data_IF_752760031348
#
_entry.id   IF_752760031348
#
_cell.length_a   1.000
_cell.length_b   1.000
_cell.length_c   1.000
_cell.angle_alpha   90.00
_cell.angle_beta   90.00
_cell.angle_gamma   90.00
#
_symmetry.space_group_name_H-M   'P 1'
#
loop_
_entity.id
_entity.type
_entity.pdbx_description
1 polymer ?
#
# COMPACT_ATOMS: atom_id res chain seq x y z
N UNK A 1 -31.77 -18.43 5.15
CA UNK A 1 -31.37 -17.02 6.00
C UNK A 1 -29.77 -16.79 5.16
N UNK A 2 -29.34 -16.68 4.27
CA UNK A 2 -27.74 -16.60 3.82
C UNK A 2 -27.19 -15.48 4.82
N UNK A 3 -26.28 -15.86 5.62
CA UNK A 3 -25.46 -14.70 6.83
C UNK A 3 -24.24 -14.43 5.88
N UNK A 4 -24.92 -12.85 5.61
CA UNK A 4 -23.64 -11.70 5.12
C UNK A 4 -22.30 -11.39 5.81
N UNK A 5 -21.57 -12.29 5.37
CA UNK A 5 -19.97 -11.76 5.67
C UNK A 5 -19.54 -10.74 5.11
N UNK A 6 -19.76 -9.79 6.24
CA UNK A 6 -18.76 -8.87 6.21
C UNK A 6 -17.49 -8.42 6.12
N UNK A 7 -16.81 -9.78 6.11
CA UNK A 7 -14.82 -9.73 6.48
C UNK A 7 -14.65 -8.71 5.58
N UNK A 8 -15.06 -9.52 3.95
CA UNK A 8 -14.23 -8.93 2.95
C UNK A 8 -14.18 -7.23 2.73
N UNK A 9 -15.81 -6.39 3.13
CA UNK A 9 -15.22 -5.29 3.51
C UNK A 9 -14.20 -4.78 4.15
N UNK A 10 -14.22 -4.89 5.08
CA UNK A 10 -13.26 -4.64 6.06
C UNK A 10 -11.82 -5.13 5.73
N UNK A 11 -11.13 -6.13 4.87
CA UNK A 11 -10.39 -6.52 4.48
C UNK A 11 -9.96 -5.69 3.44
N UNK A 12 -10.51 -5.14 2.49
CA UNK A 12 -10.29 -4.10 1.25
C UNK A 12 -10.04 -2.78 1.67
N UNK A 13 -10.69 -2.16 2.73
CA UNK A 13 -10.62 -1.16 3.24
C UNK A 13 -9.49 -1.03 4.03
N UNK A 14 -8.41 -1.85 4.77
CA UNK A 14 -7.50 -2.24 5.07
C UNK A 14 -6.49 -2.17 4.13
N UNK A 15 -6.65 -2.84 2.81
CA UNK A 15 -5.77 -3.07 1.92
C UNK A 15 -5.61 -1.48 1.73
N UNK A 16 -6.67 -1.08 1.32
CA UNK A 16 -6.96 0.14 0.49
C UNK A 16 -5.81 1.32 1.68
N UNK A 17 -5.85 1.04 2.77
CA UNK A 17 -5.13 2.05 3.89
C UNK A 17 -3.89 1.71 3.65
N UNK A 18 -3.66 0.63 3.49
CA UNK A 18 -2.05 0.10 3.54
C UNK A 18 -1.33 0.46 2.29
N UNK A 19 -2.08 -0.01 1.04
CA UNK A 19 -1.59 0.50 -0.36
C UNK A 19 -1.25 2.48 -0.02
N UNK A 20 -2.08 3.24 0.06
CA UNK A 20 -1.92 4.47 0.08
C UNK A 20 -1.00 5.24 1.13
N UNK A 21 -1.15 4.58 2.07
CA UNK A 21 0.44 4.52 3.26
C UNK A 21 1.44 4.37 2.66
N UNK A 22 1.96 3.18 2.14
CA UNK A 22 3.05 3.03 1.13
C UNK A 22 3.70 3.61 -0.01
N UNK A 23 2.54 4.34 -0.73
CA UNK A 23 2.54 5.23 -1.62
C UNK A 23 2.90 6.42 -1.13
N UNK A 24 2.43 7.38 -0.55
CA UNK A 24 2.84 8.49 0.73
C UNK A 24 4.02 8.32 1.31
N UNK A 25 4.61 7.29 1.80
CA UNK A 25 5.99 7.00 1.98
C UNK A 25 6.72 6.89 1.10
N UNK A 26 6.27 6.41 -0.13
CA UNK A 26 7.21 6.63 -1.49
C UNK A 26 7.02 8.06 -1.66
N UNK A 27 6.42 8.96 -1.87
CA UNK A 27 6.71 10.97 -2.51
C UNK A 27 7.29 11.13 -1.33
N UNK A 28 6.76 10.82 -0.03
CA UNK A 28 7.77 11.52 0.73
C UNK A 28 9.36 10.95 1.38
N UNK A 29 10.10 9.81 0.59
CA UNK A 29 11.10 9.43 0.32
C UNK A 29 12.34 10.35 -1.19
N UNK A 30 10.99 10.77 -1.56
CA UNK A 30 11.55 11.43 -2.91
C UNK A 30 12.08 12.88 -2.72
N UNK A 31 11.05 13.26 -1.48
CA UNK A 31 11.73 14.83 -1.46
C UNK A 31 11.78 15.38 0.27
N UNK A 32 12.86 15.89 0.59
CA UNK A 32 13.51 16.29 2.01
C UNK A 32 12.63 17.25 2.20
N UNK A 33 11.85 17.90 2.23
CA UNK A 33 11.00 18.80 2.61
C UNK A 33 9.63 18.24 3.36
N UNK A 34 10.02 18.05 4.59
CA UNK A 34 8.35 17.97 5.44
C UNK A 34 7.35 18.29 5.29
N UNK A 35 7.82 19.98 6.06
CA UNK A 35 6.87 21.45 5.79
C UNK A 35 5.70 21.24 5.18
N UNK A 36 5.61 20.58 3.81
CA UNK A 36 4.44 20.86 3.01
C UNK A 36 3.59 19.83 2.55
N UNK A 37 4.88 18.53 3.55
CA UNK A 37 3.75 17.14 3.44
C UNK A 37 2.34 16.84 4.00
N UNK A 38 2.08 18.09 5.01
CA UNK A 38 1.23 17.99 5.62
C UNK A 38 -0.38 18.07 5.05
N UNK A 39 -0.21 18.96 3.68
CA UNK A 39 -1.05 19.13 2.91
C UNK A 39 -1.28 18.38 1.98
N UNK A 40 -0.36 17.03 1.71
CA UNK A 40 -0.79 15.84 0.73
C UNK A 40 -1.84 15.09 1.58
N UNK A 41 -2.91 14.71 0.33
CA UNK A 41 -4.33 13.66 0.09
C UNK A 41 -3.62 12.97 -0.24
N UNK A 42 -3.90 11.49 -0.38
CA UNK A 42 -4.03 10.81 -0.84
C UNK A 42 -5.44 9.97 -0.92
N UNK A 43 -6.05 9.67 -1.90
CA UNK A 43 -7.16 9.08 -2.37
C UNK A 43 -7.66 7.62 -2.86
N UNK A 44 -8.18 6.77 -2.13
CA UNK A 44 -8.76 5.71 -2.42
C UNK A 44 -9.92 5.50 -2.57
N UNK A 45 -10.44 5.06 -3.40
CA UNK A 45 -11.58 4.27 -3.31
C UNK A 45 -12.42 2.68 -3.38
N UNK A 46 -13.55 2.74 -2.64
CA UNK A 46 -14.20 1.18 -3.01
C UNK A 46 -15.41 1.40 -3.01
N UNK A 47 -16.04 0.16 -4.08
CA UNK A 47 -17.51 0.05 -4.49
C UNK A 47 -17.88 -1.50 -3.41
N UNK A 48 -18.98 -0.76 -2.29
CA UNK A 48 -19.38 -1.93 -1.79
C UNK A 48 -20.92 -2.16 -1.78
N UNK A 49 -21.67 -2.85 -1.40
CA UNK A 49 -23.56 -2.77 -1.57
C UNK A 49 -23.83 -1.67 -2.38
N UNK A 50 -23.38 -1.48 -3.84
CA UNK A 50 -23.86 -0.31 -4.85
C UNK A 50 -23.57 0.90 -4.16
N UNK A 51 -22.80 1.16 -3.25
CA UNK A 51 -22.34 2.59 -2.58
C UNK A 51 -20.93 2.65 -2.84
N UNK A 52 -20.65 4.00 -3.44
CA UNK A 52 -19.20 4.62 -3.46
C UNK A 52 -18.63 4.96 -1.76
N UNK A 53 -17.46 4.10 -1.71
CA UNK A 53 -16.68 5.18 -0.45
C UNK A 53 -15.38 5.84 -0.76
N UNK A 54 -15.45 6.85 -0.67
CA UNK A 54 -14.05 7.33 -1.13
C UNK A 54 -13.38 7.97 0.19
N UNK A 55 -11.54 6.90 0.49
CA UNK A 55 -11.30 7.14 1.56
C UNK A 55 -10.65 8.52 0.55
N UNK A 56 -9.83 9.12 2.41
CA UNK A 56 -8.49 10.11 1.81
C UNK A 56 -7.74 9.30 2.85
N UNK A 57 -6.26 9.51 2.73
CA UNK A 57 -5.31 9.12 3.59
C UNK A 57 -4.57 10.83 3.35
N UNK A 58 -4.19 11.23 4.64
CA UNK A 58 -3.29 12.13 5.17
C UNK A 58 -2.02 12.53 6.31
N UNK A 59 -1.03 13.32 6.30
CA UNK A 59 0.17 13.31 7.61
C UNK A 59 0.05 14.08 8.00
N UNK A 60 -1.19 15.01 8.83
CA UNK A 60 -1.00 16.49 9.26
C UNK A 60 0.12 16.42 10.45
N UNK A 61 0.99 15.55 11.08
CA UNK A 61 1.76 15.59 11.70
C UNK A 61 2.67 14.79 11.31
N UNK A 62 3.86 14.72 11.25
CA UNK A 62 5.49 13.82 10.91
C UNK A 62 4.51 12.59 11.58
N UNK A 63 5.09 11.95 10.43
CA UNK A 63 4.99 10.39 10.94
C UNK A 63 3.88 10.12 11.53
N UNK A 64 2.20 10.66 11.72
CA UNK A 64 1.38 10.05 11.54
C UNK A 64 0.20 10.43 11.16
N UNK A 65 -0.48 8.90 10.26
CA UNK A 65 -1.50 8.98 9.47
C UNK A 65 -2.50 8.71 9.61
N UNK A 66 -3.50 9.70 8.91
CA UNK A 66 -5.26 9.56 9.21
C UNK A 66 -5.74 8.93 7.58
N UNK A 67 -6.41 8.09 7.83
CA UNK A 67 -7.26 7.70 7.45
C UNK A 67 -8.84 7.41 7.41
N UNK A 68 -9.13 8.27 6.77
CA UNK A 68 -10.75 8.55 7.20
C UNK A 68 -11.25 8.47 5.78
N UNK A 69 -12.43 8.16 5.55
CA UNK A 69 -13.67 7.86 4.85
C UNK A 69 -14.25 9.18 4.80
N UNK A 70 -13.91 10.27 3.48
CA UNK A 70 -14.59 11.37 3.28
C UNK A 70 -16.07 11.85 2.51
N UNK A 71 -16.33 10.61 2.06
CA UNK A 71 -17.67 10.84 1.18
C UNK A 71 -18.14 9.23 1.05
N UNK A 72 -19.28 8.91 1.21
CA UNK A 72 -20.40 7.91 0.73
C UNK A 72 -21.08 8.26 -0.23
N UNK A 73 -21.70 7.39 -1.20
CA UNK A 73 -22.99 8.26 -1.60
C UNK A 73 -23.70 6.58 -2.47
N UNK A 74 -24.60 6.11 -2.12
CA UNK A 74 -25.31 5.29 -3.88
C UNK A 74 -24.98 5.48 -4.74
N UNK A 75 -25.23 4.50 -5.61
CA UNK A 75 -25.36 4.57 -6.97
C UNK A 75 -26.75 4.08 -7.24
N UNK A 76 -27.01 4.85 -8.28
CA UNK A 76 -28.83 4.83 -8.04
C UNK A 76 -28.67 3.24 -8.98
N UNK A 77 -29.24 2.29 -9.02
CA UNK A 77 -29.48 1.06 -9.34
C UNK A 77 -31.25 0.95 -9.47
N UNK A 78 -32.29 1.62 -9.11
CA UNK A 78 -33.65 1.01 -9.27
C UNK A 78 -33.97 1.62 -10.24
N UNK A 79 -34.52 1.28 -11.40
CA UNK A 79 -35.08 1.84 -12.34
C UNK A 79 -36.26 3.24 -12.16
N UNK A 80 -36.94 3.11 -11.31
CA UNK A 80 -38.62 3.31 -10.77
C UNK A 80 -38.04 4.59 -10.05
N UNK A 81 -36.76 4.24 -9.33
CA UNK A 81 -36.30 6.07 -8.14
C UNK A 81 -35.56 6.82 -9.37
N UNK A 82 -34.36 6.34 -10.12
CA UNK A 82 -33.64 6.39 -11.18
C UNK A 82 -34.05 8.07 -11.63
N UNK A 83 -34.65 8.72 -12.30
CA UNK A 83 -35.29 10.26 -12.08
C UNK A 83 -34.74 11.41 -11.61
N UNK A 84 -35.32 10.60 -10.01
CA UNK A 84 -35.03 11.14 -8.76
C UNK A 84 -33.34 11.25 -8.37
N UNK A 85 -33.08 10.23 -8.17
CA UNK A 85 -32.01 9.87 -7.00
C UNK A 85 -30.03 10.42 -8.57
N UNK A 86 -30.71 10.17 -10.18
CA UNK A 86 -29.68 10.36 -10.49
C UNK A 86 -29.35 12.00 -10.29
N UNK A 87 -29.62 12.95 -10.27
CA UNK A 87 -29.21 14.19 -9.98
C UNK A 87 -28.42 14.45 -8.92
N UNK A 88 -28.63 13.59 -7.74
CA UNK A 88 -28.37 13.66 -6.36
C UNK A 88 -26.86 13.13 -6.71
N UNK A 89 -26.77 11.99 -7.37
CA UNK A 89 -25.83 10.87 -7.53
C UNK A 89 -24.39 11.72 -8.31
N UNK A 90 -25.41 12.26 -9.77
CA UNK A 90 -24.42 12.90 -10.52
C UNK A 90 -23.75 14.52 -9.65
N UNK A 91 -24.19 14.85 -9.01
CA UNK A 91 -23.65 16.14 -7.65
C UNK A 91 -22.70 15.68 -6.86
N UNK A 92 -23.31 14.31 -6.43
CA UNK A 92 -21.28 13.84 -5.78
C UNK A 92 -20.54 13.27 -6.43
N UNK A 93 -20.93 12.55 -7.63
CA UNK A 93 -19.72 12.68 -8.81
C UNK A 93 -18.79 13.69 -9.06
N UNK A 94 -19.46 14.89 -9.46
CA UNK A 94 -18.87 16.16 -8.67
C UNK A 94 -18.24 16.52 -8.24
N UNK A 95 -18.67 16.56 -7.24
CA UNK A 95 -17.94 16.64 -5.43
C UNK A 95 -16.34 15.66 -5.57
N UNK A 96 -16.84 14.84 -5.59
CA UNK A 96 -15.53 13.45 -6.00
C UNK A 96 -14.42 14.00 -7.17
N UNK A 97 -14.84 14.31 -8.07
CA UNK A 97 -14.27 14.95 -9.02
C UNK A 97 -13.17 16.16 -8.44
N UNK A 98 -14.21 17.30 -7.67
CA UNK A 98 -13.26 18.28 -7.51
C UNK A 98 -12.15 17.95 -6.11
N UNK A 99 -12.60 16.98 -5.46
CA UNK A 99 -11.82 16.77 -4.19
C UNK A 99 -10.79 15.84 -4.91
N UNK A 100 -10.91 15.16 -5.97
CA UNK A 100 -9.75 14.45 -6.37
C UNK A 100 -8.42 15.32 -7.38
N UNK A 101 -9.12 16.22 -8.44
CA UNK A 101 -8.50 17.23 -9.24
C UNK A 101 -7.45 18.05 -8.02
N UNK A 102 -8.37 18.60 -6.71
CA UNK A 102 -7.92 19.17 -5.72
C UNK A 102 -6.37 18.63 -4.73
N UNK A 103 -6.55 17.32 -4.79
CA UNK A 103 -5.32 16.73 -4.22
C UNK A 103 -4.19 16.39 -5.18
N UNK A 104 -4.85 16.31 -6.30
CA UNK A 104 -3.89 15.72 -7.60
C UNK A 104 -2.79 16.95 -7.80
N UNK A 105 -3.66 18.53 -7.43
CA UNK A 105 -2.91 20.28 -8.07
C UNK A 105 -1.97 20.10 -6.52
N UNK A 106 -2.51 19.56 -5.59
CA UNK A 106 -1.34 19.64 -4.39
C UNK A 106 -0.73 18.86 -3.60
N UNK A 107 -0.49 17.32 -4.81
CA UNK A 107 0.50 16.90 -4.76
C UNK A 107 1.29 17.08 -5.99
N UNK A 108 0.68 17.66 -7.11
CA UNK A 108 1.87 18.08 -8.33
C UNK A 108 2.68 19.34 -7.73
N UNK A 109 2.20 19.99 -7.25
CA UNK A 109 3.01 21.13 -6.34
C UNK A 109 3.74 20.96 -5.64
N UNK A 110 3.56 19.85 -4.82
CA UNK A 110 4.31 19.66 -3.77
C UNK A 110 5.76 18.68 -4.17
N UNK A 111 5.14 17.77 -5.57
CA UNK A 111 6.48 17.52 -6.62
C UNK A 111 7.43 18.51 -7.06
N UNK A 112 6.63 19.26 -7.51
CA UNK A 112 7.68 20.39 -8.12
C UNK A 112 8.05 21.37 -7.90
N UNK A 113 7.69 21.84 -6.42
CA UNK A 113 8.27 22.90 -5.50
C UNK A 113 9.64 22.73 -5.52
N UNK A 114 10.60 21.60 -6.08
CA UNK A 114 11.83 21.08 -5.69
C UNK A 114 12.98 21.40 -6.17
N UNK A 115 12.62 21.06 -7.56
CA UNK A 115 13.34 21.42 -9.08
C UNK A 115 13.66 22.89 -8.99
N UNK A 116 12.53 23.70 -8.38
CA UNK A 116 13.36 25.23 -8.75
C UNK A 116 14.39 25.65 -7.51
N UNK A 117 14.35 25.00 -6.19
CA UNK A 117 15.45 25.17 -5.43
C UNK A 117 16.73 24.83 -5.31
N UNK A 118 16.76 23.42 -6.87
CA UNK A 118 18.02 22.54 -6.94
C UNK A 118 18.59 23.43 -8.09
N UNK A 119 18.29 23.91 -8.60
CA UNK A 119 18.76 24.62 -9.65
C UNK A 119 19.64 26.04 -9.90
N UNK A 120 19.70 26.33 -8.43
CA UNK A 120 20.37 27.85 -8.33
C UNK A 120 21.39 27.81 -6.54
N UNK A 121 22.50 26.89 -7.26
CA UNK A 121 23.80 26.80 -5.87
C UNK A 121 25.04 25.66 -6.84
N UNK A 122 25.33 26.22 -8.01
CA UNK A 122 26.33 25.55 -8.57
C UNK A 122 27.68 26.70 -8.07
N UNK A 123 28.55 26.80 -7.11
CA UNK A 123 29.61 27.40 -6.83
C UNK A 123 30.46 26.30 -6.71
N UNK A 124 31.21 27.14 -7.79
CA UNK A 124 32.61 26.21 -7.81
C UNK A 124 33.27 25.93 -6.20
N UNK A 125 33.87 25.15 -6.00
CA UNK A 125 35.10 24.37 -5.84
C UNK A 125 35.93 23.23 -5.41
N UNK A 126 36.77 22.85 -5.67
CA UNK A 126 37.89 21.77 -5.98
C UNK A 126 37.19 20.25 -5.53
N UNK A 127 38.79 19.98 -6.38
CA UNK A 127 38.92 18.66 -6.57
C UNK A 127 39.03 17.17 -5.89
N UNK A 128 38.48 16.62 -5.40
CA UNK A 128 38.97 15.29 -4.83
C UNK A 128 38.30 14.15 -5.49
N UNK A 129 39.99 13.28 -5.79
CA UNK A 129 39.79 12.42 -6.69
C UNK A 129 38.58 10.85 -5.91
N UNK A 130 36.92 10.51 -6.36
CA UNK A 130 36.36 9.88 -5.70
C UNK A 130 37.20 8.24 -5.57
N UNK A 131 37.06 8.30 -4.10
CA UNK A 131 37.53 6.66 -4.04
C UNK A 131 36.37 5.68 -4.13
N UNK A 132 36.98 4.49 -4.92
CA UNK A 132 36.09 3.91 -5.58
C UNK A 132 35.03 3.13 -4.84
N UNK A 133 34.01 2.68 -5.15
CA UNK A 133 32.64 2.26 -4.59
C UNK A 133 33.29 0.86 -3.33
N UNK A 134 32.89 1.06 -2.56
CA UNK A 134 32.70 -0.17 -1.71
C UNK A 134 32.17 -1.70 -1.92
N UNK A 135 32.35 -2.53 -2.35
CA UNK A 135 31.80 -3.53 -2.91
C UNK A 135 31.73 -4.23 -1.93
N UNK A 136 30.43 -4.55 -1.31
CA UNK A 136 30.23 -5.44 -0.01
C UNK A 136 30.61 -6.88 -0.63
N UNK A 137 30.83 -8.24 -0.22
CA UNK A 137 31.08 -9.51 -0.29
C UNK A 137 29.68 -10.08 -0.27
N UNK A 138 29.78 -10.90 -1.88
CA UNK A 138 28.54 -11.19 -1.98
C UNK A 138 28.27 -12.98 -1.29
N UNK A 139 27.47 -12.60 -0.83
CA UNK A 139 26.38 -14.01 0.05
C UNK A 139 26.98 -15.31 -0.91
N UNK A 140 27.76 -16.52 -1.00
CA UNK A 140 27.99 -17.24 -1.41
C UNK A 140 26.29 -18.45 -1.49
N UNK A 141 25.79 -18.27 -1.97
CA UNK A 141 24.39 -19.27 -1.89
C UNK A 141 24.89 -20.65 -2.62
N UNK A 142 24.87 -21.59 -1.97
CA UNK A 142 24.85 -23.04 -1.71
C UNK A 142 23.07 -23.21 -1.78
N UNK A 143 23.25 -23.28 -3.37
CA UNK A 143 22.11 -23.88 -4.26
C UNK A 143 22.52 -24.88 -4.98
N UNK A 144 22.17 -26.12 -5.06
CA UNK A 144 21.22 -27.21 -4.83
C UNK A 144 21.79 -28.55 -5.25
N UNK A 145 21.42 -29.79 -4.61
CA UNK A 145 21.89 -31.04 -5.17
C UNK A 145 20.58 -32.16 -4.87
N UNK A 146 19.60 -32.56 -5.86
CA UNK A 146 18.70 -33.27 -5.18
C UNK A 146 19.01 -34.79 -5.81
N UNK A 147 18.38 -35.77 -5.53
CA UNK A 147 18.49 -37.27 -6.19
C UNK A 147 19.49 -38.55 -5.99
N UNK A 148 18.98 -39.01 -4.96
CA UNK A 148 19.01 -40.78 -5.76
C UNK A 148 19.90 -41.67 -6.20
N UNK A 149 20.31 -42.46 -5.87
CA UNK A 149 20.19 -43.98 -5.87
C UNK A 149 20.66 -44.86 -5.13
N UNK A 150 19.74 -46.49 -5.34
CA UNK A 150 19.76 -47.36 -4.00
C UNK A 150 21.17 -47.92 -4.29
N UNK A 151 21.53 -48.74 -3.37
CA UNK A 151 21.30 -50.22 -3.03
C UNK A 151 21.87 -50.98 -2.15
N UNK A 152 21.52 -52.07 -1.67
CA UNK A 152 22.03 -53.10 -0.65
C UNK A 152 22.37 -53.30 0.73
N UNK A 153 21.24 -54.28 1.14
CA UNK A 153 21.97 -55.07 2.21
C UNK A 153 22.30 -54.88 3.62
N UNK A 154 21.86 -55.08 4.76
CA UNK A 154 22.03 -56.35 5.57
C UNK A 154 21.43 -56.15 7.10
N UNK A 155 20.61 -57.76 6.97
CA UNK A 155 20.01 -57.94 8.50
C UNK A 155 20.60 -57.54 9.43
N UNK A 156 19.48 -57.21 10.94
CA UNK A 156 20.47 -58.26 12.04
C UNK A 156 18.81 -57.94 12.75
N UNK A 157 18.56 -59.05 13.35
CA UNK A 157 17.55 -59.58 14.58
C UNK A 157 17.63 -58.76 16.03
N UNK A 158 16.71 -58.65 16.32
CA UNK A 158 16.34 -59.32 17.75
C UNK A 158 15.41 -57.86 18.53
N UNK A 159 14.45 -59.44 19.31
CA UNK A 159 13.82 -58.50 21.02
C UNK A 159 12.93 -58.12 20.83
N UNK A 160 11.82 -58.38 21.79
CA UNK A 160 10.90 -58.48 22.79
C UNK A 160 11.20 -57.13 23.45
N UNK A 161 9.34 -56.22 23.03
CA UNK A 161 8.11 -57.34 23.98
C UNK A 161 7.95 -56.24 25.47
N UNK A 162 6.71 -55.88 25.81
CA UNK A 162 6.21 -54.97 26.97
C UNK A 162 6.78 -54.19 26.95
N UNK A 163 5.55 -53.16 27.81
CA UNK A 163 4.43 -52.86 28.20
C UNK A 163 4.43 -51.60 28.65
N UNK A 164 3.04 -51.23 28.61
CA UNK A 164 1.84 -51.00 28.96
C UNK A 164 0.94 -49.80 28.96
N UNK A 165 -0.16 -49.67 28.56
CA UNK A 165 -1.44 -48.99 28.19
C UNK A 165 -1.58 -48.51 29.73
N UNK A 166 -2.43 -47.18 30.04
CA UNK A 166 -3.03 -46.99 30.70
C UNK A 166 -2.52 -46.56 32.51
N UNK A 167 -2.27 -45.22 32.58
CA UNK A 167 -3.85 -44.78 33.21
C UNK A 167 -3.87 -42.87 32.97
#
# INVERSE_FOLDING_TARGET
MWKEDFTHYLKDRQKIAKNLKKMMKSILRQKLVMAEAKDLMLFGMQLYKNTIHLYCLTMPIIGFYCFVEVMSYPIPTNPATYPKDLPRYVKNLFKTLKLVIHGADVLQRYMTSFEYYSSDETISDDNSPLSPPFISPQKTGKRKGISKTSTTDSNIDNKRKQTSSML
#
